data_IF_789222260946
#
_entry.id   IF_789222260946
#
_cell.length_a   1.000
_cell.length_b   1.000
_cell.length_c   1.000
_cell.angle_alpha   90.00
_cell.angle_beta   90.00
_cell.angle_gamma   90.00
#
_symmetry.space_group_name_H-M   'P 1'
#
loop_
_entity.id
_entity.type
_entity.pdbx_description
1 polymer ?
#
# COMPACT_ATOMS: atom_id res chain seq x y z
N UNK A 1 0.32 -32.49 0.01
CA UNK A 1 -0.20 -32.07 0.16
C UNK A 1 -0.75 -30.79 0.19
N UNK A 2 -1.42 -30.84 1.31
CA UNK A 2 -2.81 -30.06 1.16
C UNK A 2 -1.97 -28.61 1.74
N UNK A 3 -0.89 -28.54 2.42
CA UNK A 3 -0.24 -27.69 3.15
C UNK A 3 0.03 -26.36 2.29
N UNK A 4 0.53 -27.19 1.03
CA UNK A 4 1.01 -26.15 -0.47
C UNK A 4 -0.10 -25.50 -0.99
N UNK A 5 -0.96 -26.55 -0.94
CA UNK A 5 -2.39 -25.54 -1.87
C UNK A 5 -3.02 -25.12 -0.83
N UNK A 6 -2.81 -24.83 0.17
CA UNK A 6 -3.26 -24.03 1.29
C UNK A 6 -2.47 -22.84 1.30
N UNK A 7 -1.26 -22.45 0.78
CA UNK A 7 -0.81 -21.35 0.79
C UNK A 7 -0.95 -20.74 -0.21
N UNK A 8 -0.79 -21.61 -1.08
CA UNK A 8 -1.07 -21.07 -2.45
C UNK A 8 -2.62 -19.95 -2.56
N UNK A 9 -3.52 -20.88 -1.93
CA UNK A 9 -4.35 -20.40 -1.49
C UNK A 9 -4.95 -19.38 -0.68
N UNK A 10 -3.40 -19.50 0.62
CA UNK A 10 -3.91 -18.38 1.02
C UNK A 10 -3.59 -17.12 0.66
N UNK A 11 -3.29 -16.35 -0.48
CA UNK A 11 -2.75 -15.23 -1.23
C UNK A 11 -3.64 -13.98 -1.54
N UNK A 12 -3.83 -13.13 -1.98
CA UNK A 12 -4.37 -12.27 -2.59
C UNK A 12 -3.50 -11.17 -2.92
N UNK A 13 -4.37 -10.56 -4.01
CA UNK A 13 -3.90 -9.27 -4.66
C UNK A 13 -4.19 -8.26 -4.96
N UNK A 14 -3.45 -7.35 -4.70
CA UNK A 14 -3.57 -5.63 -4.01
C UNK A 14 -3.32 -4.65 -5.14
N UNK A 15 -3.50 -3.83 -5.50
CA UNK A 15 -2.75 -2.91 -6.60
C UNK A 15 -2.38 -1.71 -5.46
N UNK A 16 -1.25 -1.04 -5.88
CA UNK A 16 -0.47 -0.17 -5.15
C UNK A 16 -0.16 1.16 -6.17
N UNK A 17 -0.66 2.35 -6.08
CA UNK A 17 -0.24 3.48 -6.60
C UNK A 17 0.24 4.52 -5.73
N UNK A 18 1.37 4.97 -5.96
CA UNK A 18 2.02 6.11 -5.45
C UNK A 18 2.90 6.78 -6.23
N UNK A 19 2.07 8.25 -6.97
CA UNK A 19 2.13 9.14 -7.60
C UNK A 19 2.54 10.42 -7.11
N UNK A 20 3.18 11.46 -7.56
CA UNK A 20 3.67 12.89 -7.25
C UNK A 20 4.71 13.02 -7.02
N UNK A 21 5.17 14.15 -6.36
CA UNK A 21 6.10 14.59 -5.74
C UNK A 21 6.09 14.14 -4.24
N UNK A 22 7.10 13.76 -3.62
CA UNK A 22 7.00 12.93 -2.07
C UNK A 22 8.55 13.01 -1.94
N UNK A 23 8.86 14.23 -0.75
CA UNK A 23 10.10 14.55 -0.32
C UNK A 23 10.65 15.22 -2.04
N UNK A 24 12.01 15.00 -1.85
CA UNK A 24 12.76 15.43 -3.25
C UNK A 24 12.58 14.34 -4.19
N UNK A 25 11.78 13.48 -4.52
CA UNK A 25 11.48 12.42 -5.48
C UNK A 25 10.51 12.56 -5.88
N UNK A 26 10.23 11.94 -7.37
CA UNK A 26 9.17 12.05 -8.01
C UNK A 26 8.65 10.75 -7.97
N UNK A 27 7.47 10.35 -7.72
CA UNK A 27 7.26 8.53 -7.25
C UNK A 27 6.07 8.76 -8.65
N UNK A 28 6.46 7.54 -9.10
CA UNK A 28 5.49 6.66 -10.22
C UNK A 28 5.62 5.14 -10.34
N UNK A 29 4.71 5.05 -9.33
CA UNK A 29 4.33 3.55 -8.79
C UNK A 29 3.00 2.94 -9.04
N UNK A 30 3.35 1.69 -9.87
CA UNK A 30 2.00 1.17 -9.97
C UNK A 30 2.01 -0.27 -10.46
N UNK A 31 1.43 -0.59 -8.71
CA UNK A 31 2.32 -2.18 -9.00
C UNK A 31 1.28 -3.06 -8.06
N UNK A 32 1.05 -4.26 -8.71
CA UNK A 32 0.05 -5.57 -7.84
C UNK A 32 0.79 -6.28 -7.19
N UNK A 33 0.67 -6.36 -6.23
CA UNK A 33 1.40 -7.13 -5.02
C UNK A 33 0.41 -8.15 -4.37
N UNK A 34 0.97 -9.58 -4.84
CA UNK A 34 0.43 -11.03 -3.43
C UNK A 34 0.95 -10.98 -2.35
N UNK A 35 0.08 -10.53 -1.86
CA UNK A 35 0.28 -10.74 -0.18
C UNK A 35 -0.60 -11.67 0.60
N UNK A 36 -0.19 -12.07 1.55
CA UNK A 36 -0.82 -13.05 2.39
C UNK A 36 -2.44 -12.47 2.92
N UNK A 37 -3.22 -13.73 3.21
CA UNK A 37 -4.70 -13.77 3.49
C UNK A 37 -4.76 -13.00 4.57
N UNK A 38 -5.14 -11.74 5.28
CA UNK A 38 -5.20 -11.38 6.64
C UNK A 38 -4.10 -10.21 7.02
N UNK A 39 -3.25 -10.19 5.55
CA UNK A 39 -2.26 -8.71 6.09
C UNK A 39 -3.22 -7.43 6.27
N UNK A 40 -2.51 -7.00 7.51
CA UNK A 40 -3.23 -5.50 7.73
C UNK A 40 -2.76 -4.37 7.07
N UNK A 41 -2.99 -3.76 7.03
CA UNK A 41 -2.79 -2.34 6.59
C UNK A 41 -1.26 -1.85 6.74
N UNK A 42 -1.01 -1.56 8.29
CA UNK A 42 0.38 -1.38 8.75
C UNK A 42 1.21 -2.93 8.48
N UNK A 43 0.92 -3.63 8.28
CA UNK A 43 1.57 -4.84 8.02
C UNK A 43 2.28 -4.79 6.27
N UNK A 44 0.90 -4.28 5.38
CA UNK A 44 1.08 -4.06 3.94
C UNK A 44 2.99 -3.16 3.95
N UNK A 45 3.40 -2.49 4.53
CA UNK A 45 4.46 -1.44 4.58
C UNK A 45 5.69 -2.79 4.85
N UNK A 46 5.88 -4.09 5.54
CA UNK A 46 6.75 -4.81 5.58
C UNK A 46 7.15 -5.64 3.87
N UNK A 47 5.35 -5.94 3.96
CA UNK A 47 5.19 -6.91 2.81
C UNK A 47 5.83 -5.82 1.15
N UNK A 48 5.71 -4.50 1.48
CA UNK A 48 6.05 -3.42 0.03
C UNK A 48 7.12 -3.58 0.08
N UNK A 49 8.28 -3.61 1.32
CA UNK A 49 9.39 -2.89 1.20
C UNK A 49 10.20 -4.35 0.38
N UNK A 50 9.56 -5.71 1.21
CA UNK A 50 10.49 -6.63 0.46
C UNK A 50 9.97 -7.22 -0.81
N UNK A 51 8.84 -6.26 -1.35
CA UNK A 51 8.76 -6.62 -2.91
C UNK A 51 9.37 -4.70 -3.78
N UNK A 52 10.23 -4.25 -2.77
CA UNK A 52 10.84 -3.10 -2.98
C UNK A 52 9.63 -2.13 -3.92
N UNK A 53 8.63 -1.94 -3.08
CA UNK A 53 7.55 -0.87 -3.49
C UNK A 53 7.94 0.10 -2.53
N UNK A 54 8.16 1.20 -2.97
CA UNK A 54 8.39 2.32 -1.56
C UNK A 54 7.41 3.22 -0.94
N UNK A 55 6.77 2.14 -0.46
CA UNK A 55 5.42 2.36 0.47
C UNK A 55 5.90 3.08 1.62
N UNK A 56 7.19 2.22 2.79
CA UNK A 56 6.79 2.98 3.73
C UNK A 56 7.92 4.50 3.83
N UNK A 57 8.69 4.39 2.43
CA UNK A 57 9.52 5.68 2.12
C UNK A 57 8.48 6.81 2.35
N UNK A 58 7.73 6.88 0.70
CA UNK A 58 6.44 7.20 0.99
C UNK A 58 6.00 7.82 2.03
N UNK A 59 5.56 7.42 3.34
CA UNK A 59 4.71 7.61 4.23
C UNK A 59 5.78 8.49 5.16
N UNK A 60 6.85 8.18 5.41
CA UNK A 60 8.02 9.00 6.30
C UNK A 60 8.36 10.15 5.67
N UNK A 61 8.40 10.09 4.59
CA UNK A 61 8.53 11.38 4.04
C UNK A 61 7.28 12.28 3.95
N UNK A 62 6.14 11.62 3.78
CA UNK A 62 5.08 13.12 3.61
C UNK A 62 4.65 12.44 4.55
N UNK A 63 3.77 13.19 5.73
CA UNK A 63 3.38 13.16 6.75
C UNK A 63 1.26 13.39 6.17
N UNK A 64 1.69 13.91 5.01
CA UNK A 64 0.45 14.50 4.37
C UNK A 64 -0.31 12.94 4.16
N UNK A 65 0.27 12.38 2.84
CA UNK A 65 -0.04 11.11 2.53
C UNK A 65 -0.76 9.96 3.59
N UNK A 66 -0.05 10.21 4.84
CA UNK A 66 -0.80 9.21 6.04
C UNK A 66 -1.68 9.62 6.15
N UNK A 67 -2.43 10.92 6.35
CA UNK A 67 -4.07 11.32 6.27
C UNK A 67 -4.36 11.19 4.68
N UNK A 68 -4.17 11.35 3.88
CA UNK A 68 -4.85 11.18 2.65
C UNK A 68 -4.69 9.83 1.75
N UNK A 69 -4.23 8.88 2.78
CA UNK A 69 -3.77 7.61 1.47
C UNK A 69 -5.66 7.22 0.99
N UNK A 70 -5.51 6.76 0.24
CA UNK A 70 -6.99 5.61 0.21
C UNK A 70 -6.94 4.32 -0.12
N UNK A 71 -8.29 3.87 -0.01
CA UNK A 71 -7.97 2.68 -0.09
C UNK A 71 -9.76 2.14 -0.90
N UNK A 72 -9.38 2.20 -2.04
CA UNK A 72 -10.50 1.55 -2.74
C UNK A 72 -11.16 3.15 -3.27
N UNK A 73 -10.98 4.15 -3.47
CA UNK A 73 -11.20 5.30 -3.53
C UNK A 73 -11.86 6.19 -2.48
N UNK A 74 -11.58 5.51 -1.23
CA UNK A 74 -12.51 5.91 -0.43
C UNK A 74 -10.93 6.42 0.94
N UNK A 75 -11.16 7.81 1.51
CA UNK A 75 -9.69 8.10 2.27
C UNK A 75 -10.06 7.36 3.19
N UNK A 76 -8.64 6.83 4.11
CA UNK A 76 -8.72 5.44 4.57
C UNK A 76 -7.16 6.00 5.66
N UNK A 77 -7.11 7.40 6.42
CA UNK A 77 -5.98 7.34 6.70
C UNK A 77 -5.21 6.03 7.45
N UNK A 78 -3.93 6.47 6.87
CA UNK A 78 -2.95 5.39 7.52
C UNK A 78 -2.84 5.05 8.87
N UNK A 79 -2.44 6.34 9.66
CA UNK A 79 -2.26 5.69 11.07
C UNK A 79 -3.50 5.37 12.10
N UNK A 80 -5.24 5.69 11.47
CA UNK A 80 -5.95 4.81 12.11
C UNK A 80 -6.39 3.76 11.60
N UNK A 81 -5.68 3.53 10.61
CA UNK A 81 -6.32 1.95 10.07
C UNK A 81 -5.35 1.11 10.24
N UNK A 82 -4.34 0.95 10.64
CA UNK A 82 -3.37 0.10 10.76
C UNK A 82 -3.61 -1.68 10.67
N UNK A 83 -5.01 -1.86 11.75
CA UNK A 83 -5.15 -3.26 11.97
C UNK A 83 -6.16 -3.19 10.55
N UNK A 84 -6.81 -2.50 9.71
CA UNK A 84 -7.75 -3.18 8.59
C UNK A 84 -7.22 -4.30 7.67
N UNK A 85 -7.99 -4.83 7.76
CA UNK A 85 -7.08 -6.58 7.20
C UNK A 85 -7.80 -6.11 5.84
N UNK A 86 -6.45 -6.14 4.85
CA UNK A 86 -6.63 -5.88 3.61
C UNK A 86 -7.72 -7.11 2.64
N UNK A 87 -8.19 -7.10 1.61
CA UNK A 87 -9.16 -8.01 1.08
C UNK A 87 -8.57 -7.74 -0.48
N UNK A 88 -8.46 -9.42 -1.36
CA UNK A 88 -8.61 -9.43 -2.80
C UNK A 88 -8.67 -8.56 -3.38
N UNK A 89 -8.09 -7.57 -4.44
CA UNK A 89 -8.94 -6.80 -5.53
C UNK A 89 -8.79 -5.30 -4.54
N UNK A 90 -8.39 -5.14 -3.42
CA UNK A 90 -8.03 -3.70 -2.77
C UNK A 90 -7.00 -2.95 -3.42
N UNK A 91 -7.35 -1.33 -3.67
CA UNK A 91 -6.62 -0.55 -4.09
C UNK A 91 -6.41 0.59 -2.86
N UNK A 92 -4.71 0.64 -3.06
CA UNK A 92 -4.02 1.32 -2.05
C UNK A 92 -3.39 2.64 -2.69
N UNK A 93 -3.89 3.65 -2.43
CA UNK A 93 -3.59 4.78 -3.37
C UNK A 93 -2.78 6.45 -2.44
N UNK A 94 -1.98 6.12 -2.82
CA UNK A 94 -1.25 7.30 -2.08
C UNK A 94 -0.76 8.50 -3.56
N UNK A 95 -1.65 9.37 -3.08
CA UNK A 95 -1.35 10.67 -4.62
C UNK A 95 -1.18 11.89 -3.96
N UNK A 96 0.43 12.38 -3.93
CA UNK A 96 0.59 13.28 -3.76
C UNK A 96 0.53 14.73 -4.89
N UNK A 97 0.65 15.73 -4.13
CA UNK A 97 0.57 16.79 -5.21
C UNK A 97 1.50 17.03 -6.29
N UNK A 98 0.81 16.90 -7.35
CA UNK A 98 1.72 17.26 -8.99
C UNK A 98 2.23 18.65 -9.07
N UNK A 99 1.72 19.64 -9.08
CA UNK A 99 2.42 20.51 -8.88
C UNK A 99 3.06 21.33 -7.85
N UNK A 100 4.22 22.20 -8.18
CA UNK A 100 4.90 22.32 -6.99
C UNK A 100 4.96 23.41 -6.50
N UNK A 101 3.56 23.77 -6.52
CA UNK A 101 2.24 24.83 -6.04
C UNK A 101 1.12 24.10 -4.99
#
# INVERSE_FOLDING_TARGET
>A
MGIFDKLRGDSIRIHVLIKGRIGDAWHDVDEHLRIPVGTTLGKLVEVADNARVPLRDALDQSPHLIETMMVNGERCPFGENTERVLLDGDEIYLLAPLAGG
#
